data_IF_425076645571
#
_entry.id   IF_425076645571
#
_cell.length_a   1.000
_cell.length_b   1.000
_cell.length_c   1.000
_cell.angle_alpha   90.00
_cell.angle_beta   90.00
_cell.angle_gamma   90.00
#
_symmetry.space_group_name_H-M   'P 1'
#
loop_
_entity.id
_entity.type
_entity.pdbx_description
1 polymer ?
#
# COMPACT_ATOMS: atom_id res chain seq x y z
N UNK A 1 -25.54 -15.13 32.41
CA UNK A 1 -26.20 -15.59 31.09
C UNK A 1 -28.22 -15.18 31.50
N UNK A 2 -28.21 -14.98 32.52
CA UNK A 2 -29.66 -14.99 33.24
C UNK A 2 -29.72 -13.30 32.80
N UNK A 3 -29.06 -12.32 32.53
CA UNK A 3 -29.02 -10.62 32.02
C UNK A 3 -29.62 -10.78 30.68
N UNK A 4 -28.57 -11.87 29.96
CA UNK A 4 -29.06 -11.79 28.48
C UNK A 4 -30.36 -12.51 28.02
N UNK A 5 -30.77 -13.43 29.11
CA UNK A 5 -32.69 -14.07 28.92
C UNK A 5 -33.41 -12.66 29.01
N UNK A 6 -33.44 -12.00 30.33
CA UNK A 6 -34.19 -10.39 30.20
C UNK A 6 -33.87 -9.40 29.78
N UNK A 7 -33.36 -9.25 28.89
CA UNK A 7 -32.73 -7.99 27.77
C UNK A 7 -32.81 -8.48 26.34
N UNK A 8 -33.60 -9.79 25.75
CA UNK A 8 -33.42 -10.45 24.84
C UNK A 8 -33.94 -9.46 23.31
N UNK A 9 -34.59 -8.87 23.96
CA UNK A 9 -35.34 -7.20 22.85
C UNK A 9 -34.46 -6.61 22.86
N UNK A 10 -33.22 -5.88 23.29
CA UNK A 10 -32.01 -5.13 23.33
C UNK A 10 -31.33 -6.15 22.14
N UNK A 11 -30.71 -7.25 22.44
CA UNK A 11 -30.02 -8.00 21.13
C UNK A 11 -30.83 -8.04 19.92
N UNK A 12 -32.11 -8.61 19.87
CA UNK A 12 -33.42 -8.21 18.60
C UNK A 12 -33.17 -7.11 17.89
N UNK A 13 -33.19 -6.21 19.25
CA UNK A 13 -33.29 -4.60 17.67
C UNK A 13 -31.86 -4.63 17.21
N UNK A 14 -30.98 -4.78 18.35
CA UNK A 14 -29.36 -4.56 17.20
C UNK A 14 -29.27 -5.41 16.60
N UNK A 15 -29.44 -6.59 16.18
CA UNK A 15 -29.70 -7.39 15.10
C UNK A 15 -30.01 -7.16 14.08
N UNK A 16 -31.62 -6.04 14.15
CA UNK A 16 -32.34 -5.32 13.07
C UNK A 16 -32.00 -4.41 12.44
N UNK A 17 -31.00 -3.98 13.22
CA UNK A 17 -30.40 -2.72 12.92
C UNK A 17 -29.10 -2.93 12.29
N UNK A 18 -28.40 -3.83 12.42
CA UNK A 18 -27.08 -4.20 11.83
C UNK A 18 -27.77 -4.38 10.36
N UNK A 19 -28.59 -5.68 10.45
CA UNK A 19 -29.19 -6.45 9.37
C UNK A 19 -29.38 -5.03 8.33
N UNK A 20 -30.13 -3.99 9.01
CA UNK A 20 -30.59 -2.88 7.46
C UNK A 20 -29.34 -2.18 7.21
N UNK A 21 -28.45 -1.82 8.36
CA UNK A 21 -26.63 -1.59 8.01
C UNK A 21 -26.62 -2.00 6.92
N UNK A 22 -26.23 -3.38 7.24
CA UNK A 22 -26.35 -4.46 6.08
C UNK A 22 -26.68 -4.38 4.74
N UNK A 23 -28.01 -4.24 4.38
CA UNK A 23 -28.73 -3.79 3.45
C UNK A 23 -28.17 -2.59 2.91
N UNK A 24 -27.91 -1.44 3.66
CA UNK A 24 -27.63 -0.16 3.29
C UNK A 24 -26.16 -0.09 2.51
N UNK A 25 -25.30 -1.53 2.84
CA UNK A 25 -24.01 -1.40 2.36
C UNK A 25 -24.19 -2.06 1.09
N UNK A 26 -24.66 -3.21 1.23
CA UNK A 26 -24.98 -3.99 -0.17
C UNK A 26 -25.81 -2.93 -0.74
N UNK A 27 -26.46 -2.15 -1.52
CA UNK A 27 -26.98 -1.11 -2.00
C UNK A 27 -26.14 -0.33 -2.53
N UNK A 28 -25.04 0.29 -1.44
CA UNK A 28 -23.87 1.44 -1.66
C UNK A 28 -23.03 0.47 -2.46
N UNK A 29 -22.61 -0.52 -2.24
CA UNK A 29 -21.70 -1.55 -2.99
C UNK A 29 -22.09 -1.79 -5.18
N UNK A 30 -23.44 -1.92 -5.07
CA UNK A 30 -23.84 -1.97 -6.02
C UNK A 30 -23.61 -0.85 -7.03
N UNK A 31 -24.58 0.33 -6.18
CA UNK A 31 -24.87 1.67 -6.75
C UNK A 31 -23.71 2.55 -6.99
N UNK A 32 -22.16 1.98 -6.03
CA UNK A 32 -21.29 2.87 -6.32
C UNK A 32 -20.48 3.16 -7.64
N UNK A 33 -20.43 4.05 -8.19
CA UNK A 33 -20.06 4.57 -9.53
C UNK A 33 -18.70 4.66 -9.23
N UNK A 34 -18.06 4.37 -8.41
CA UNK A 34 -16.17 4.39 -8.30
C UNK A 34 -15.99 3.37 -7.69
N UNK A 35 -14.40 2.86 -8.47
CA UNK A 35 -14.16 1.58 -7.47
C UNK A 35 -13.78 1.65 -6.13
N UNK A 36 -13.09 2.71 -5.62
CA UNK A 36 -12.82 3.36 -4.76
C UNK A 36 -13.79 3.48 -3.70
N UNK A 37 -15.55 3.63 -3.85
CA UNK A 37 -16.48 3.71 -3.41
C UNK A 37 -17.03 2.25 -2.90
N UNK A 38 -16.91 0.83 -3.94
CA UNK A 38 -17.09 -0.12 -3.70
C UNK A 38 -16.35 -0.93 -2.76
N UNK A 39 -14.87 -0.41 -2.77
CA UNK A 39 -13.79 -1.25 -2.10
C UNK A 39 -14.09 -0.61 -0.70
N UNK A 40 -14.67 0.54 -0.54
CA UNK A 40 -15.26 1.24 1.01
C UNK A 40 -16.43 0.38 1.30
N UNK A 41 -16.82 0.48 0.69
CA UNK A 41 -18.54 -0.37 0.64
C UNK A 41 -18.36 -1.96 1.45
N UNK A 42 -17.20 -2.34 0.77
CA UNK A 42 -16.83 -3.40 1.07
C UNK A 42 -16.32 -3.73 2.25
N UNK A 43 -15.47 -2.40 2.75
CA UNK A 43 -14.62 -2.47 4.27
C UNK A 43 -16.25 -2.45 5.51
N UNK A 44 -17.17 -1.75 5.32
CA UNK A 44 -17.91 -1.12 5.98
C UNK A 44 -19.09 -2.86 6.19
N UNK A 45 -19.39 -3.56 5.41
CA UNK A 45 -19.38 -4.43 5.29
C UNK A 45 -18.81 -5.98 6.08
N UNK A 46 -17.78 -5.98 5.72
CA UNK A 46 -16.99 -6.56 6.54
C UNK A 46 -17.07 -6.49 8.28
N UNK A 47 -16.83 -5.26 8.55
CA UNK A 47 -16.93 -4.76 9.85
C UNK A 47 -18.12 -4.97 10.42
N UNK A 48 -19.39 -4.95 9.67
CA UNK A 48 -20.61 -4.99 10.28
C UNK A 48 -20.81 -6.76 10.76
N UNK A 49 -20.37 -7.46 9.89
CA UNK A 49 -19.63 -9.40 9.98
C UNK A 49 -19.47 -9.24 11.20
N UNK A 50 -18.07 -8.64 11.33
CA UNK A 50 -17.58 -8.72 13.01
C UNK A 50 -18.27 -8.78 14.03
N UNK A 51 -18.83 -7.29 13.94
CA UNK A 51 -19.99 -6.81 14.99
C UNK A 51 -20.97 -8.10 15.45
N UNK A 52 -21.32 -8.49 14.26
CA UNK A 52 -22.80 -9.24 13.98
C UNK A 52 -22.07 -10.88 15.30
N UNK A 53 -20.59 -11.54 14.39
CA UNK A 53 -20.05 -12.57 15.01
C UNK A 53 -19.82 -12.56 16.58
N UNK A 54 -19.01 -11.13 17.04
CA UNK A 54 -18.83 -11.19 18.15
C UNK A 54 -20.04 -10.79 18.87
N UNK A 55 -20.83 -10.11 18.66
CA UNK A 55 -22.52 -10.42 19.53
C UNK A 55 -22.52 -11.49 19.60
N UNK A 56 -22.86 -12.15 18.61
CA UNK A 56 -22.98 -14.05 18.89
C UNK A 56 -22.38 -14.28 19.45
N UNK A 57 -20.90 -14.43 19.51
CA UNK A 57 -19.98 -14.60 20.47
C UNK A 57 -20.29 -14.64 22.14
N UNK A 58 -21.13 -13.40 22.16
CA UNK A 58 -21.66 -12.68 23.54
C UNK A 58 -22.99 -13.34 24.15
N UNK A 59 -23.84 -13.44 23.19
CA UNK A 59 -24.64 -14.17 23.47
C UNK A 59 -24.88 -15.76 23.20
N UNK A 60 -23.83 -16.83 22.61
CA UNK A 60 -23.81 -17.86 22.36
C UNK A 60 -22.92 -18.04 24.11
N UNK A 61 -22.09 -17.14 24.69
CA UNK A 61 -20.65 -17.20 26.02
C UNK A 61 -20.10 -18.27 25.48
N UNK A 62 -19.41 -18.41 24.35
CA UNK A 62 -18.65 -19.52 23.62
C UNK A 62 -17.58 -18.61 23.53
N UNK A 63 -16.19 -18.55 24.13
CA UNK A 63 -15.37 -18.32 23.39
C UNK A 63 -14.92 -18.16 22.23
N UNK A 64 -14.94 -18.84 21.78
CA UNK A 64 -14.23 -19.77 20.07
C UNK A 64 -15.30 -18.46 19.02
N UNK A 65 -15.98 -18.18 19.26
CA UNK A 65 -16.62 -17.07 18.24
C UNK A 65 -15.69 -15.89 18.22
N UNK A 66 -14.88 -15.43 19.19
CA UNK A 66 -14.25 -14.48 18.95
C UNK A 66 -13.33 -14.79 18.10
N UNK A 67 -12.38 -15.78 18.34
CA UNK A 67 -11.39 -16.02 18.02
C UNK A 67 -11.65 -16.19 16.40
N UNK A 68 -12.71 -16.59 16.00
CA UNK A 68 -13.39 -16.56 14.39
C UNK A 68 -13.48 -14.98 14.15
N UNK A 69 -14.43 -14.41 15.09
CA UNK A 69 -14.18 -12.73 14.70
C UNK A 69 -12.61 -11.90 14.66
N UNK A 70 -11.90 -12.53 14.93
CA UNK A 70 -10.40 -11.96 15.32
C UNK A 70 -10.22 -12.20 13.72
N UNK A 71 -10.15 -13.55 13.51
CA UNK A 71 -9.49 -14.20 12.04
C UNK A 71 -10.52 -13.53 10.43
N UNK A 72 -11.62 -13.29 10.93
CA UNK A 72 -12.31 -12.57 9.62
C UNK A 72 -12.05 -10.98 9.97
N UNK A 73 -11.55 -10.65 10.92
CA UNK A 73 -11.24 -9.00 11.08
C UNK A 73 -9.86 -8.90 10.61
N UNK A 74 -8.69 -9.92 10.49
CA UNK A 74 -7.83 -9.87 9.85
C UNK A 74 -8.10 -10.22 8.04
N UNK A 75 -8.79 -11.18 7.76
CA UNK A 75 -8.92 -11.30 6.35
C UNK A 75 -9.69 -10.20 5.68
N UNK A 76 -10.51 -9.57 6.23
CA UNK A 76 -11.33 -8.24 6.11
C UNK A 76 -10.39 -6.93 5.20
N UNK A 77 -9.55 -6.90 6.53
CA UNK A 77 -8.51 -5.88 6.60
C UNK A 77 -7.46 -6.24 5.37
N UNK A 78 -6.95 -7.49 5.71
CA UNK A 78 -6.08 -8.02 4.01
C UNK A 78 -6.82 -7.66 2.78
N UNK A 79 -8.17 -7.89 2.76
CA UNK A 79 -8.75 -7.87 1.18
C UNK A 79 -9.00 -6.28 1.02
N UNK A 80 -8.73 -5.48 2.01
CA UNK A 80 -8.87 -4.21 1.46
C UNK A 80 -7.41 -3.57 0.96
N UNK A 81 -6.10 -4.12 1.65
CA UNK A 81 -5.25 -3.70 1.14
C UNK A 81 -4.95 -4.18 0.22
N UNK A 82 -5.02 -5.33 -0.40
CA UNK A 82 -4.64 -6.00 -1.58
C UNK A 82 -5.57 -5.37 -2.32
N UNK A 83 -6.68 -4.71 -2.11
CA UNK A 83 -8.03 -4.48 -3.43
C UNK A 83 -7.78 -2.94 -3.29
N UNK A 84 -6.80 -2.54 -2.76
CA UNK A 84 -6.17 -0.95 -2.81
C UNK A 84 -4.63 -0.75 -3.33
N UNK A 85 -4.34 -1.96 -3.26
CA UNK A 85 -2.45 -2.32 -4.21
C UNK A 85 -2.74 -2.45 -5.17
N UNK A 86 -3.22 -3.63 -5.59
CA UNK A 86 -4.57 -3.88 -7.21
C UNK A 86 -5.01 -2.70 -7.88
N UNK A 87 -5.65 -2.31 -7.38
CA UNK A 87 -6.72 -0.64 -7.80
C UNK A 87 -5.51 0.44 -8.50
N UNK A 88 -4.61 0.86 -7.06
CA UNK A 88 -3.29 1.80 -7.63
C UNK A 88 -2.49 1.10 -8.43
N UNK A 89 -2.20 -0.05 -8.84
CA UNK A 89 -1.04 -1.04 -9.44
C UNK A 89 -1.53 -0.88 -10.74
N UNK A 90 -2.66 -0.71 -11.19
CA UNK A 90 -3.25 -0.53 -12.39
C UNK A 90 -3.38 0.94 -13.07
N UNK A 91 -3.66 1.78 -12.11
CA UNK A 91 -3.72 3.35 -12.51
C UNK A 91 -2.04 3.64 -12.38
N UNK A 92 -1.35 3.52 -12.01
CA UNK A 92 0.26 3.82 -12.37
C UNK A 92 0.78 3.31 -14.11
N UNK A 93 0.18 1.78 -14.26
CA UNK A 93 0.79 1.54 -15.40
C UNK A 93 0.37 2.32 -16.23
N UNK A 94 -0.88 2.56 -16.61
CA UNK A 94 -1.64 3.86 -17.32
C UNK A 94 -0.49 5.05 -17.76
N UNK A 95 -0.51 5.56 -16.25
CA UNK A 95 0.38 6.72 -16.50
C UNK A 95 1.95 6.74 -17.31
N UNK A 96 2.69 4.98 -16.65
CA UNK A 96 4.00 4.74 -17.27
C UNK A 96 3.91 4.80 -18.28
N UNK A 97 2.98 4.34 -18.95
CA UNK A 97 2.34 4.11 -20.62
C UNK A 97 2.45 5.40 -21.19
N UNK A 98 1.36 5.80 -20.84
CA UNK A 98 1.03 7.23 -21.46
C UNK A 98 2.66 8.16 -21.45
N UNK A 99 3.51 8.41 -20.32
CA UNK A 99 4.88 9.17 -20.23
C UNK A 99 5.55 8.63 -21.18
N UNK A 100 5.74 7.25 -21.60
CA UNK A 100 6.64 6.48 -22.13
C UNK A 100 6.23 6.72 -23.85
N UNK A 101 4.80 6.68 -24.00
CA UNK A 101 4.43 7.45 -25.25
C UNK A 101 4.80 8.96 -26.29
N UNK A 102 4.33 9.53 -24.87
CA UNK A 102 4.87 10.96 -24.59
C UNK A 102 6.27 10.68 -25.36
N UNK A 103 6.93 10.10 -24.28
CA UNK A 103 8.69 10.04 -24.80
C UNK A 103 8.95 10.02 -26.16
N UNK A 104 8.13 9.05 -26.62
CA UNK A 104 8.35 8.38 -27.85
C UNK A 104 7.80 9.47 -28.94
N UNK A 105 6.83 9.94 -28.88
CA UNK A 105 6.57 11.13 -29.69
C UNK A 105 7.45 12.00 -29.51
N UNK A 106 7.70 12.62 -28.43
CA UNK A 106 8.95 13.83 -28.73
C UNK A 106 9.93 13.28 -29.50
N UNK A 107 11.01 12.49 -29.01
CA UNK A 107 11.61 11.49 -29.56
C UNK A 107 11.60 11.55 -30.68
N UNK A 108 10.18 10.85 -31.58
CA UNK A 108 10.20 10.96 -33.00
C UNK A 108 9.83 12.44 -33.79
N UNK A 109 9.85 13.77 -32.90
CA UNK A 109 9.55 14.93 -33.43
C UNK A 109 10.83 15.00 -33.24
N UNK A 110 11.74 15.13 -32.50
CA UNK A 110 13.45 15.35 -32.61
C UNK A 110 13.91 15.20 -34.15
N UNK A 111 13.69 13.74 -33.95
CA UNK A 111 14.34 12.78 -35.33
C UNK A 111 13.49 13.75 -36.19
N UNK A 112 12.48 13.81 -36.39
CA UNK A 112 11.86 14.51 -37.65
C UNK A 112 12.41 15.76 -37.85
N UNK A 113 12.75 16.88 -36.88
CA UNK A 113 13.33 18.26 -36.92
C UNK A 113 14.79 17.98 -37.56
N UNK A 114 15.40 17.42 -36.53
CA UNK A 114 16.87 16.85 -37.23
C UNK A 114 17.13 16.48 -39.08
N UNK A 115 15.90 15.38 -39.66
CA UNK A 115 15.64 15.45 -40.44
C UNK A 115 15.75 16.17 -41.70
N UNK A 116 14.63 16.91 -41.13
CA UNK A 116 14.05 18.37 -42.39
C UNK A 116 15.62 19.72 -42.49
N UNK A 117 16.06 19.97 -40.92
CA UNK A 117 17.42 20.32 -41.32
C UNK A 117 18.74 20.17 -41.78
N UNK A 118 18.27 18.73 -41.98
CA UNK A 118 19.76 17.62 -42.62
C UNK A 118 20.11 18.06 -43.83
N UNK A 119 19.90 19.25 -45.09
CA UNK A 119 21.23 19.29 -45.82
C UNK A 119 22.46 20.03 -45.62
N UNK A 120 22.55 20.41 -44.55
CA UNK A 120 23.79 21.30 -43.88
C UNK A 120 24.44 21.26 -42.97
N UNK A 121 24.00 20.40 -41.69
CA UNK A 121 24.71 19.84 -40.39
C UNK A 121 25.57 19.23 -40.39
N UNK A 122 26.45 18.14 -41.20
CA UNK A 122 27.29 16.96 -40.77
C UNK A 122 28.49 17.49 -40.24
N UNK A 123 29.09 18.11 -40.64
CA UNK A 123 30.69 18.68 -39.71
C UNK A 123 30.09 19.08 -38.10
N UNK A 124 29.33 19.66 -37.51
CA UNK A 124 28.96 20.60 -36.42
C UNK A 124 28.44 19.93 -35.34
N UNK A 125 27.75 18.79 -35.37
CA UNK A 125 26.78 18.13 -34.24
C UNK A 125 28.17 16.80 -33.72
N UNK A 126 28.51 16.44 -34.35
CA UNK A 126 29.78 15.54 -33.65
C UNK A 126 30.59 15.96 -32.47
N UNK A 127 30.56 17.17 -32.41
CA UNK A 127 31.73 17.64 -31.52
C UNK A 127 30.67 18.23 -30.37
N UNK A 128 29.42 18.52 -30.71
CA UNK A 128 28.21 18.36 -29.18
C UNK A 128 27.66 17.29 -28.88
N UNK A 129 27.29 16.51 -29.61
CA UNK A 129 26.52 14.88 -29.21
C UNK A 129 28.01 14.51 -28.50
N UNK A 130 29.30 14.27 -28.76
CA UNK A 130 30.42 13.38 -27.66
C UNK A 130 30.41 14.22 -26.29
N UNK A 131 30.06 15.80 -26.36
CA UNK A 131 29.90 16.38 -25.14
C UNK A 131 29.02 15.83 -24.73
N UNK A 132 27.78 15.66 -24.95
CA UNK A 132 26.35 15.79 -24.30
C UNK A 132 26.67 13.99 -23.76
N UNK A 133 27.01 13.36 -24.67
CA UNK A 133 26.58 11.61 -24.18
C UNK A 133 27.61 11.56 -23.00
N UNK A 134 28.82 12.17 -23.10
CA UNK A 134 30.12 12.50 -21.49
C UNK A 134 29.36 12.87 -20.55
N UNK A 135 28.68 13.63 -20.49
CA UNK A 135 27.77 14.65 -19.71
C UNK A 135 26.77 13.96 -18.98
N UNK A 136 26.26 12.84 -20.13
CA UNK A 136 24.74 12.05 -19.61
C UNK A 136 25.43 10.85 -19.03
N UNK A 137 26.39 10.60 -19.26
CA UNK A 137 27.09 8.97 -19.28
C UNK A 137 27.43 9.48 -17.75
N UNK A 138 28.28 10.31 -17.55
CA UNK A 138 28.90 10.98 -16.22
C UNK A 138 27.50 11.50 -14.89
N UNK A 139 26.58 11.88 -15.74
CA UNK A 139 25.56 12.04 -14.74
C UNK A 139 24.61 10.40 -14.34
N UNK A 140 24.25 9.63 -14.94
CA UNK A 140 23.69 8.47 -15.13
C UNK A 140 24.64 7.64 -14.05
N UNK A 141 26.21 8.14 -13.96
CA UNK A 141 27.17 7.22 -13.40
C UNK A 141 27.00 7.74 -11.83
N UNK A 142 27.36 9.66 -11.85
CA UNK A 142 26.43 9.72 -10.76
C UNK A 142 25.74 9.56 -9.88
N UNK A 143 24.34 9.47 -10.47
CA UNK A 143 23.09 8.86 -10.09
C UNK A 143 23.86 7.82 -10.02
N UNK A 144 23.56 6.33 -10.14
CA UNK A 144 24.25 4.98 -9.75
C UNK A 144 24.98 4.88 -8.06
N UNK A 145 26.28 5.69 -8.55
CA UNK A 145 26.89 5.98 -7.23
C UNK A 145 26.03 6.34 -6.09
N UNK A 146 24.93 7.89 -5.82
CA UNK A 146 24.23 8.50 -5.06
C UNK A 146 23.28 7.11 -4.36
N UNK A 147 23.24 6.12 -5.45
CA UNK A 147 22.03 5.06 -4.88
C UNK A 147 23.05 4.00 -4.44
N UNK A 148 23.79 3.70 -4.37
CA UNK A 148 24.86 2.89 -3.26
C UNK A 148 25.08 2.95 -2.39
N UNK A 149 25.76 4.47 -2.25
CA UNK A 149 25.88 5.42 -1.04
C UNK A 149 25.02 4.70 -0.23
N UNK A 150 23.92 5.93 -0.71
CA UNK A 150 23.09 5.77 -0.03
C UNK A 150 22.45 4.04 1.00
N UNK A 151 22.60 3.36 0.07
CA UNK A 151 22.42 1.53 0.28
C UNK A 151 23.52 1.42 1.05
N UNK A 152 24.75 2.02 0.96
CA UNK A 152 25.73 1.23 1.57
C UNK A 152 25.35 2.53 3.28
N UNK A 153 24.77 3.44 3.35
CA UNK A 153 24.33 4.32 4.44
C UNK A 153 23.12 3.42 5.65
N UNK A 154 22.52 2.98 4.49
CA UNK A 154 21.50 2.28 5.50
C UNK A 154 21.70 1.05 5.93
N UNK A 155 22.77 -0.11 5.13
CA UNK A 155 23.25 -1.10 5.85
C UNK A 155 24.40 -0.49 7.08
N UNK A 156 24.82 0.64 7.69
CA UNK A 156 25.57 1.03 8.06
C UNK A 156 24.74 1.55 9.36
N UNK A 157 23.66 2.04 8.90
CA UNK A 157 22.46 2.23 10.05
C UNK A 157 21.70 1.51 10.32
N UNK A 158 21.56 0.08 9.83
CA UNK A 158 20.82 -0.95 10.29
C UNK A 158 22.12 -1.82 11.58
N UNK A 159 23.14 -1.78 11.06
CA UNK A 159 23.83 -2.29 11.96
C UNK A 159 24.33 -1.85 13.07
N UNK A 160 24.67 -0.66 13.00
CA UNK A 160 24.77 -0.10 14.32
C UNK A 160 23.43 0.04 15.40
N UNK A 161 22.32 0.26 14.61
CA UNK A 161 21.44 -0.23 15.48
C UNK A 161 21.10 -1.53 16.31
N UNK A 162 21.85 -2.81 15.55
CA UNK A 162 21.75 -3.70 15.53
C UNK A 162 23.43 -4.16 17.07
N UNK A 163 24.02 -3.31 17.10
CA UNK A 163 25.25 -3.06 18.17
C UNK A 163 24.68 -2.75 19.27
N UNK A 164 24.37 -1.35 19.38
CA UNK A 164 23.62 -0.50 20.36
C UNK A 164 22.64 -1.43 20.86
N UNK A 165 21.67 -2.37 20.41
CA UNK A 165 20.94 -3.32 20.84
C UNK A 165 21.40 -4.50 21.53
N UNK A 166 22.07 -5.21 20.60
CA UNK A 166 23.11 -5.86 22.02
C UNK A 166 24.02 -5.08 23.16
N UNK A 167 24.25 -3.99 22.90
CA UNK A 167 25.58 -3.46 24.01
C UNK A 167 24.26 -3.37 25.46
N UNK A 168 22.72 -2.68 25.13
CA UNK A 168 21.88 -2.27 25.87
C UNK A 168 21.50 -3.47 26.40
N UNK A 169 21.70 -4.73 25.81
CA UNK A 169 20.94 -6.21 26.32
C UNK A 169 22.00 -6.43 27.27
N UNK A 170 23.47 -6.35 27.04
CA UNK A 170 24.58 -7.06 28.04
C UNK A 170 24.60 -5.94 29.31
N UNK A 171 24.29 -4.97 29.14
CA UNK A 171 23.98 -3.87 30.35
C UNK A 171 23.14 -4.33 30.95
N UNK A 172 22.18 -4.35 30.72
CA UNK A 172 20.82 -4.85 31.47
C UNK A 172 20.86 -6.27 32.02
N UNK A 173 21.55 -7.40 31.67
CA UNK A 173 21.74 -8.30 32.18
C UNK A 173 22.73 -8.09 33.56
N UNK A 174 23.74 -7.16 33.54
CA UNK A 174 24.24 -7.55 34.53
C UNK A 174 23.95 -7.14 36.33
N UNK A 175 22.56 -6.17 36.16
CA UNK A 175 21.48 -5.87 36.87
C UNK A 175 20.62 -5.97 37.54
N UNK A 176 20.90 -7.41 37.31
CA UNK A 176 19.77 -8.06 38.08
C UNK A 176 20.05 -9.37 38.79
N UNK A 177 20.85 -9.46 40.11
CA UNK A 177 21.33 -10.31 41.04
C UNK A 177 20.53 -9.78 42.11
N UNK A 178 19.74 -10.26 43.22
CA UNK A 178 18.39 -9.82 43.82
C UNK A 178 19.60 -10.30 45.28
N UNK A 179 19.89 -9.57 46.24
CA UNK A 179 19.76 -10.13 47.35
C UNK A 179 18.50 -10.39 47.93
#
# INVERSE_FOLDING_TARGET
MRIIWEHSWIFISIFIFLAILLLFCLIRAIKGPTIADRVVAVNMMGTIVMVVIAMLAVYMGEGYLLDICLIYAMISFLAVVVLTKIYSGVHLEKLAKNKRQQQKAVQAESIREEAMTGHSGAETTRTEEERTEETRTEEIRTEKVRAQVIRTEEIKTERNKDTNTQEKNRKGAVHHDPH
#
